data_IF_434248979909
#
_entry.id   IF_434248979909
#
_cell.length_a   1.000
_cell.length_b   1.000
_cell.length_c   1.000
_cell.angle_alpha   90.00
_cell.angle_beta   90.00
_cell.angle_gamma   90.00
#
_symmetry.space_group_name_H-M   'P 1'
#
loop_
_entity.id
_entity.type
_entity.pdbx_description
1 polymer ?
#
# COMPACT_ATOMS: atom_id res chain seq x y z
N UNK A 1 -28.63 -2.52 -16.08
CA UNK A 1 -28.67 -1.57 -14.75
C UNK A 1 -29.07 -2.59 -13.79
N UNK A 2 -27.68 -3.17 -13.08
CA UNK A 2 -27.84 -4.02 -12.27
C UNK A 2 -27.39 -3.37 -10.90
N UNK A 3 -27.78 -3.00 -9.82
CA UNK A 3 -27.29 -2.49 -8.68
C UNK A 3 -27.02 -3.68 -8.01
N UNK A 4 -25.13 -3.44 -7.97
CA UNK A 4 -24.71 -4.43 -6.77
C UNK A 4 -24.48 -3.74 -5.62
N UNK A 5 -25.11 -4.10 -5.03
CA UNK A 5 -25.45 -4.32 -3.05
C UNK A 5 -24.27 -5.31 -2.90
N UNK A 6 -23.35 -4.66 -2.20
CA UNK A 6 -22.41 -5.93 -1.45
C UNK A 6 -21.57 -4.71 -0.60
N UNK A 7 -22.04 -5.34 0.45
CA UNK A 7 -21.85 -4.56 2.07
C UNK A 7 -21.38 -6.20 2.65
N UNK A 8 -20.44 -6.50 2.68
CA UNK A 8 -19.23 -7.99 3.24
C UNK A 8 -17.95 -6.92 3.63
N UNK A 9 -17.74 -6.35 4.74
CA UNK A 9 -16.88 -6.10 5.36
C UNK A 9 -15.42 -7.60 6.08
N UNK A 10 -14.77 -7.34 4.68
CA UNK A 10 -13.52 -7.76 4.69
C UNK A 10 -12.58 -6.96 5.45
N UNK A 11 -12.45 -7.14 6.89
CA UNK A 11 -11.74 -6.45 7.81
C UNK A 11 -10.12 -6.46 6.82
N UNK A 12 -9.38 -5.84 6.73
CA UNK A 12 -8.17 -6.02 6.00
C UNK A 12 -7.22 -6.91 6.89
N UNK A 13 -7.20 -8.40 6.65
CA UNK A 13 -6.32 -9.11 7.60
C UNK A 13 -4.65 -8.52 7.99
N UNK A 14 -4.85 -7.82 8.94
CA UNK A 14 -3.39 -7.11 9.52
C UNK A 14 -2.25 -7.97 9.17
N UNK A 15 -1.29 -7.59 8.50
CA UNK A 15 0.08 -8.35 8.37
C UNK A 15 0.96 -8.80 9.83
N UNK A 16 0.21 -8.02 11.01
CA UNK A 16 0.84 -8.09 11.86
C UNK A 16 -0.21 -7.76 12.90
N UNK A 17 0.56 -8.42 14.23
CA UNK A 17 -0.36 -8.61 14.91
C UNK A 17 -0.92 -6.75 15.71
N UNK A 18 -1.63 -6.55 16.34
CA UNK A 18 -2.45 -5.09 17.17
C UNK A 18 -1.57 -4.75 17.59
N UNK A 19 -0.11 -5.20 18.60
CA UNK A 19 0.57 -4.66 19.01
C UNK A 19 1.72 -4.12 18.36
N UNK A 20 2.32 -4.79 16.96
CA UNK A 20 3.05 -4.26 16.35
C UNK A 20 2.30 -3.45 15.47
N UNK A 21 0.99 -3.66 14.72
CA UNK A 21 0.33 -2.82 14.16
C UNK A 21 0.45 -1.51 15.21
N UNK A 22 -0.19 -1.57 16.05
CA UNK A 22 -0.05 0.00 17.02
C UNK A 22 0.89 0.90 17.39
N UNK A 23 2.57 -0.14 17.48
CA UNK A 23 3.42 0.31 17.70
C UNK A 23 4.35 0.98 16.16
N UNK A 24 3.81 0.40 15.14
CA UNK A 24 4.17 0.88 13.84
C UNK A 24 3.23 2.36 13.36
N UNK A 25 2.00 2.41 13.89
CA UNK A 25 0.99 3.57 13.85
C UNK A 25 1.57 4.18 15.14
N UNK A 26 1.99 4.09 16.26
CA UNK A 26 2.05 5.21 17.14
C UNK A 26 3.31 6.12 16.78
N UNK A 27 4.35 5.79 15.94
CA UNK A 27 5.45 6.62 15.74
C UNK A 27 5.35 8.13 15.49
N UNK A 28 4.01 8.66 15.07
CA UNK A 28 3.55 9.72 14.85
C UNK A 28 2.96 10.41 16.55
N UNK A 29 2.40 9.61 17.47
CA UNK A 29 2.38 10.64 18.79
C UNK A 29 2.93 10.85 19.59
N UNK A 30 4.48 10.45 18.92
CA UNK A 30 5.70 11.08 20.10
C UNK A 30 6.68 11.89 18.87
N UNK A 31 6.79 12.20 17.87
CA UNK A 31 7.72 13.21 17.43
C UNK A 31 7.64 14.56 16.86
N UNK A 32 5.85 15.01 16.92
CA UNK A 32 6.01 16.36 16.85
C UNK A 32 4.70 16.79 16.28
N UNK A 33 3.62 16.69 17.76
CA UNK A 33 2.19 17.95 17.85
C UNK A 33 2.34 17.85 19.42
N UNK A 34 3.09 19.02 19.98
CA UNK A 34 2.55 19.01 21.56
C UNK A 34 0.83 19.00 22.01
N UNK A 35 0.55 18.03 22.89
CA UNK A 35 -0.60 18.12 23.31
C UNK A 35 -1.47 18.25 22.79
N UNK A 36 -1.72 18.07 21.48
CA UNK A 36 -3.28 17.97 21.14
C UNK A 36 -4.47 16.72 21.38
N UNK A 37 -4.94 16.73 22.90
CA UNK A 37 -6.25 15.66 23.53
C UNK A 37 -6.69 15.78 21.77
N UNK A 38 -7.40 14.39 21.94
CA UNK A 38 -8.25 13.95 20.88
C UNK A 38 -9.33 14.80 21.18
N UNK A 39 -9.66 15.18 19.39
CA UNK A 39 -10.74 16.45 19.50
C UNK A 39 -11.96 15.48 19.65
N UNK A 40 -12.80 15.85 20.84
CA UNK A 40 -13.92 14.88 20.97
C UNK A 40 -15.10 15.27 19.82
N UNK A 41 -15.69 14.69 19.38
CA UNK A 41 -17.10 14.65 18.31
C UNK A 41 -17.72 15.19 19.21
N UNK A 42 -18.06 16.73 18.55
CA UNK A 42 -18.88 17.73 18.95
C UNK A 42 -20.29 16.88 19.63
N UNK A 43 -20.52 16.65 20.57
CA UNK A 43 -21.54 15.98 21.20
C UNK A 43 -22.39 17.09 21.80
N UNK A 44 -23.86 17.29 21.60
CA UNK A 44 -24.65 17.93 22.19
C UNK A 44 -24.95 19.48 21.63
N UNK A 45 -25.85 19.89 21.06
CA UNK A 45 -26.75 21.35 21.08
C UNK A 45 -25.79 22.66 21.90
N UNK A 46 -25.02 22.53 22.71
CA UNK A 46 -24.43 24.21 23.14
C UNK A 46 -23.26 23.71 22.10
N UNK A 47 -22.52 22.99 21.71
CA UNK A 47 -21.44 22.82 20.92
C UNK A 47 -21.37 23.28 19.86
N UNK A 48 -22.30 22.57 18.89
CA UNK A 48 -22.75 22.92 18.04
C UNK A 48 -23.20 24.52 17.39
N UNK A 49 -23.35 25.29 18.76
CA UNK A 49 -23.95 27.19 18.58
C UNK A 49 -22.48 27.63 18.27
N UNK A 50 -21.81 27.00 19.93
CA UNK A 50 -20.24 27.92 19.79
C UNK A 50 -19.15 27.46 18.39
N UNK A 51 -19.76 26.58 17.97
CA UNK A 51 -18.95 26.44 16.88
C UNK A 51 -19.56 26.92 15.61
N UNK A 52 -21.17 26.90 15.03
CA UNK A 52 -21.59 27.84 14.45
C UNK A 52 -20.62 29.70 14.43
N UNK A 53 -21.05 29.70 15.63
CA UNK A 53 -20.87 31.25 16.08
C UNK A 53 -18.66 31.69 15.72
N UNK A 54 -17.90 30.45 15.77
CA UNK A 54 -16.78 30.62 15.31
C UNK A 54 -16.46 30.60 14.09
N UNK A 55 -17.55 30.07 13.26
CA UNK A 55 -17.72 30.24 12.13
C UNK A 55 -18.20 31.37 11.55
N UNK A 56 -19.14 32.14 12.08
CA UNK A 56 -19.45 33.63 11.98
C UNK A 56 -20.66 33.17 11.33
N UNK A 57 -21.31 32.34 11.59
CA UNK A 57 -22.75 31.72 10.95
C UNK A 57 -24.11 31.47 11.84
N UNK A 58 -23.66 32.82 12.89
CA UNK A 58 -24.70 32.72 13.79
C UNK A 58 -24.63 34.31 13.50
N UNK A 59 -26.15 34.82 13.29
CA UNK A 59 -26.50 36.17 13.51
C UNK A 59 -27.30 36.12 14.35
N UNK A 60 -26.70 37.24 15.59
CA UNK A 60 -27.19 37.77 16.77
C UNK A 60 -28.70 38.48 16.90
N UNK A 61 -28.68 39.07 15.66
CA UNK A 61 -29.98 40.08 15.57
C UNK A 61 -31.57 39.37 14.96
N UNK A 62 -30.88 38.72 13.55
CA UNK A 62 -31.75 37.52 13.34
C UNK A 62 -32.76 36.44 14.15
N UNK A 63 -33.63 36.09 13.10
CA UNK A 63 -34.25 34.79 13.52
C UNK A 63 -34.92 34.25 12.22
N UNK A 64 -34.09 32.81 11.57
CA UNK A 64 -33.74 32.04 13.07
C UNK A 64 -32.45 32.56 13.11
N UNK A 65 -31.36 32.14 14.16
CA UNK A 65 -30.03 33.51 14.42
C UNK A 65 -28.95 32.20 13.61
N UNK A 66 -29.61 30.94 13.12
CA UNK A 66 -28.56 30.39 12.56
C UNK A 66 -28.67 30.39 10.78
N UNK A 67 -29.69 31.02 10.39
CA UNK A 67 -30.06 31.74 9.07
C UNK A 67 -29.09 31.76 8.37
N UNK A 68 -27.80 32.23 8.48
CA UNK A 68 -26.50 32.06 7.83
C UNK A 68 -26.02 30.33 7.66
N UNK A 69 -25.96 29.79 8.59
CA UNK A 69 -25.93 28.00 8.56
C UNK A 69 -26.24 27.76 7.70
N UNK A 70 -28.04 27.85 7.71
CA UNK A 70 -28.96 26.97 6.94
C UNK A 70 -29.08 27.37 5.27
N UNK A 71 -28.71 29.00 5.32
CA UNK A 71 -28.37 29.13 3.95
C UNK A 71 -27.13 28.57 3.05
N UNK A 72 -26.29 28.60 3.85
CA UNK A 72 -24.86 28.14 3.53
C UNK A 72 -24.72 26.57 3.09
N UNK A 73 -25.84 25.41 4.26
CA UNK A 73 -25.98 24.66 3.46
C UNK A 73 -27.03 24.18 2.60
N UNK A 74 -28.02 24.76 1.97
CA UNK A 74 -28.69 24.76 1.32
C UNK A 74 -27.94 25.08 0.04
N UNK A 75 -26.92 25.37 -0.31
CA UNK A 75 -26.18 25.79 -1.28
C UNK A 75 -25.55 24.55 -1.68
N UNK A 76 -24.49 23.71 -1.12
CA UNK A 76 -24.26 22.75 -0.56
C UNK A 76 -24.65 21.10 -0.84
N UNK A 77 -26.14 21.23 -0.41
CA UNK A 77 -26.51 20.28 -0.25
C UNK A 77 -27.95 20.11 -0.67
N UNK A 78 -28.15 19.22 -2.10
CA UNK A 78 -29.47 19.39 -2.88
C UNK A 78 -30.28 18.50 -1.71
N UNK A 79 -31.59 19.16 -1.65
CA UNK A 79 -32.24 18.68 -0.76
C UNK A 79 -32.05 19.01 0.74
N UNK A 80 -31.93 19.83 0.91
CA UNK A 80 -31.53 20.07 2.84
C UNK A 80 -32.42 21.65 2.31
N UNK A 81 -33.52 21.56 2.84
CA UNK A 81 -34.78 22.86 2.45
C UNK A 81 -35.29 23.16 4.44
N UNK A 82 -35.41 24.25 4.81
CA UNK A 82 -35.76 24.99 5.93
C UNK A 82 -36.98 25.62 5.86
N UNK A 83 -38.17 25.58 6.85
CA UNK A 83 -38.94 26.44 7.17
C UNK A 83 -39.39 26.72 8.20
N UNK A 84 -39.72 28.20 8.45
CA UNK A 84 -40.33 28.34 9.76
C UNK A 84 -41.62 27.55 10.15
N UNK A 85 -41.80 27.31 11.36
CA UNK A 85 -42.99 26.99 12.02
C UNK A 85 -43.25 27.79 12.91
N UNK A 86 -44.59 27.81 13.64
CA UNK A 86 -45.20 28.68 14.40
C UNK A 86 -46.11 28.29 15.02
N UNK A 87 -46.85 28.53 16.01
CA UNK A 87 -48.05 28.11 16.71
C UNK A 87 -48.21 29.24 17.75
N UNK A 88 -48.93 30.22 18.03
CA UNK A 88 -49.17 31.09 19.09
C UNK A 88 -47.46 31.89 19.12
N UNK A 89 -46.88 32.46 20.48
CA UNK A 89 -46.33 32.45 20.16
C UNK A 89 -44.86 32.22 20.50
N UNK A 90 -45.10 30.63 19.83
CA UNK A 90 -43.96 29.75 19.57
C UNK A 90 -43.55 29.79 18.17
N UNK A 91 -41.94 29.67 18.03
CA UNK A 91 -41.59 29.99 16.75
C UNK A 91 -40.59 28.31 16.61
N UNK A 92 -40.47 28.23 15.70
CA UNK A 92 -39.41 26.89 15.28
C UNK A 92 -38.74 26.71 13.66
N UNK A 93 -37.50 26.11 13.70
CA UNK A 93 -37.44 25.84 12.77
C UNK A 93 -38.09 24.18 11.49
N UNK A 94 -38.39 24.27 11.10
CA UNK A 94 -38.49 22.50 10.23
C UNK A 94 -37.86 22.41 9.06
N UNK A 95 -36.87 21.54 9.57
CA UNK A 95 -36.63 20.64 8.20
C UNK A 95 -37.13 19.74 7.06
N UNK A 96 -37.35 19.71 6.10
CA UNK A 96 -38.18 19.65 5.31
C UNK A 96 -37.58 17.88 4.70
N UNK A 97 -36.24 17.96 4.65
CA UNK A 97 -35.34 17.07 4.36
C UNK A 97 -33.98 17.35 5.09
N UNK A 98 -33.07 16.09 5.65
CA UNK A 98 -32.05 16.44 6.25
C UNK A 98 -31.06 15.50 5.78
N UNK A 99 -29.84 15.95 5.74
CA UNK A 99 -29.00 14.98 5.36
C UNK A 99 -28.27 13.85 6.03
N UNK A 100 -28.29 13.10 5.31
CA UNK A 100 -27.40 11.73 6.11
C UNK A 100 -26.66 11.70 5.33
N UNK A 101 -25.15 11.15 6.18
CA UNK A 101 -23.61 10.25 6.03
C UNK A 101 -23.59 9.15 6.40
N UNK A 102 -23.83 7.76 6.27
CA UNK A 102 -23.32 6.71 6.64
C UNK A 102 -24.36 6.39 7.33
N UNK A 103 -25.93 6.64 7.07
CA UNK A 103 -26.88 6.78 8.61
C UNK A 103 -26.80 7.01 9.16
N UNK A 104 -26.19 8.25 9.44
CA UNK A 104 -26.26 9.22 11.26
C UNK A 104 -26.68 10.44 10.43
N UNK A 105 -26.96 11.23 11.20
CA UNK A 105 -27.58 12.35 11.29
C UNK A 105 -26.51 13.72 11.60
N UNK A 106 -25.99 14.16 10.42
CA UNK A 106 -24.84 14.77 11.33
C UNK A 106 -24.89 15.85 12.06
N UNK A 107 -24.22 17.24 12.41
CA UNK A 107 -24.86 18.20 13.19
C UNK A 107 -24.76 19.44 11.89
N UNK A 108 -25.63 20.48 12.28
CA UNK A 108 -25.72 22.10 11.82
C UNK A 108 -24.11 22.38 11.57
N UNK A 109 -23.27 22.26 12.69
CA UNK A 109 -22.10 22.37 12.61
C UNK A 109 -21.25 21.92 11.69
N UNK A 110 -21.85 20.35 11.58
CA UNK A 110 -20.48 19.57 10.53
C UNK A 110 -21.06 20.02 8.94
N UNK A 111 -22.26 20.08 8.98
CA UNK A 111 -22.84 20.22 7.22
C UNK A 111 -22.48 21.60 6.94
N UNK A 112 -22.43 22.88 7.88
CA UNK A 112 -21.81 24.31 7.82
C UNK A 112 -20.45 24.40 7.25
N UNK A 113 -19.55 23.57 7.80
CA UNK A 113 -18.20 23.38 7.74
C UNK A 113 -18.30 22.32 6.49
N UNK A 114 -18.51 21.83 5.81
CA UNK A 114 -18.72 21.04 4.63
C UNK A 114 -19.06 21.86 3.55
N UNK A 115 -19.69 22.64 3.77
CA UNK A 115 -20.73 23.50 2.86
C UNK A 115 -19.61 24.82 2.57
N UNK A 116 -18.91 25.24 3.70
CA UNK A 116 -18.06 26.11 3.28
C UNK A 116 -16.67 25.76 3.10
N UNK A 117 -16.08 24.39 3.04
CA UNK A 117 -15.10 24.08 1.73
C UNK A 117 -15.51 23.85 0.65
N UNK A 118 -16.32 23.56 0.05
CA UNK A 118 -17.43 23.89 -0.96
C UNK A 118 -17.82 25.07 -1.52
N UNK A 119 -17.42 26.15 -1.25
CA UNK A 119 -17.72 27.42 -1.61
C UNK A 119 -16.81 28.22 -1.78
N UNK A 120 -15.73 27.96 -0.82
CA UNK A 120 -14.41 28.57 -0.92
C UNK A 120 -13.31 27.89 -1.94
N UNK A 121 -13.63 28.32 -3.28
CA UNK A 121 -12.67 28.30 -4.56
C UNK A 121 -13.29 28.73 -5.63
N UNK A 122 -12.92 30.15 -5.77
CA UNK A 122 -12.28 30.89 -6.89
C UNK A 122 -11.23 30.18 -7.85
N UNK A 123 -11.65 30.13 -9.13
CA UNK A 123 -10.60 29.37 -9.79
C UNK A 123 -8.88 29.79 -9.67
N UNK A 124 -7.93 28.45 -9.49
CA UNK A 124 -6.80 28.55 -9.18
C UNK A 124 -6.55 26.65 -9.67
N UNK A 125 -5.63 27.09 -10.76
CA UNK A 125 -5.34 26.00 -11.48
C UNK A 125 -4.83 24.29 -11.19
N UNK A 126 -5.84 23.75 -11.59
CA UNK A 126 -5.59 22.20 -10.99
C UNK A 126 -5.47 21.67 -9.90
N UNK A 127 -6.47 21.65 -8.63
CA UNK A 127 -6.37 21.32 -7.68
C UNK A 127 -6.27 19.59 -7.80
N UNK A 128 -5.52 19.14 -7.36
CA UNK A 128 -5.15 17.49 -7.33
C UNK A 128 -6.45 17.02 -6.29
N UNK A 129 -7.97 16.44 -6.40
CA UNK A 129 -8.90 16.09 -5.63
C UNK A 129 -8.07 15.14 -4.89
N UNK A 130 -7.57 15.41 -3.52
CA UNK A 130 -7.52 14.31 -2.55
C UNK A 130 -8.63 13.78 -2.26
N UNK A 131 -9.55 14.23 -2.33
CA UNK A 131 -11.24 14.29 -1.69
C UNK A 131 -11.46 12.77 -2.63
N UNK A 132 -11.16 12.33 -3.91
CA UNK A 132 -11.45 11.40 -4.42
C UNK A 132 -10.88 9.77 -3.78
N UNK A 133 -10.18 10.02 -2.72
CA UNK A 133 -10.03 8.75 -1.96
C UNK A 133 -10.14 8.45 -0.82
N UNK A 134 -11.01 7.43 -0.41
CA UNK A 134 -11.29 7.00 0.68
C UNK A 134 -10.53 7.32 1.67
N UNK A 135 -11.14 7.43 2.99
CA UNK A 135 -10.96 8.52 3.98
C UNK A 135 -9.49 7.17 4.76
N UNK A 136 -9.51 5.83 4.76
CA UNK A 136 -8.54 4.83 5.07
C UNK A 136 -7.30 5.29 3.91
N UNK A 137 -7.57 5.75 3.05
CA UNK A 137 -6.67 6.24 1.73
C UNK A 137 -5.85 6.97 1.86
N UNK A 138 -6.48 8.07 2.21
CA UNK A 138 -5.83 9.48 2.85
C UNK A 138 -5.35 9.28 4.02
N UNK A 139 -5.35 8.58 5.05
CA UNK A 139 -4.64 8.40 6.54
C UNK A 139 -3.90 7.63 5.95
N UNK A 140 -4.11 6.26 5.50
CA UNK A 140 -2.28 5.44 4.87
C UNK A 140 -1.45 6.27 4.07
N UNK A 141 -2.12 6.88 2.68
CA UNK A 141 -0.85 7.68 2.43
C UNK A 141 -0.82 8.94 2.59
N UNK A 142 -1.21 9.40 3.37
CA UNK A 142 -1.27 10.87 3.68
C UNK A 142 0.44 11.36 3.60
N UNK A 143 1.29 10.77 3.87
CA UNK A 143 2.35 11.05 3.67
C UNK A 143 3.14 11.28 1.93
N UNK A 144 2.82 11.02 1.48
CA UNK A 144 2.62 11.16 -0.31
C UNK A 144 1.75 11.95 -0.86
N UNK A 145 0.40 12.42 -0.34
CA UNK A 145 -0.57 13.12 -0.73
C UNK A 145 -0.16 14.55 -0.25
N UNK A 146 0.70 14.44 1.02
CA UNK A 146 0.88 15.77 1.80
C UNK A 146 2.36 16.19 1.15
N UNK A 147 2.83 16.06 0.29
CA UNK A 147 4.22 15.98 -0.73
C UNK A 147 4.09 17.33 -0.62
N UNK A 148 4.98 18.58 -1.25
CA UNK A 148 5.12 19.96 -1.10
C UNK A 148 5.86 20.15 -2.68
N UNK A 149 5.46 20.98 -3.08
CA UNK A 149 6.56 21.84 -4.57
C UNK A 149 8.06 21.64 -3.88
N UNK A 150 8.75 21.76 -4.68
CA UNK A 150 10.23 22.27 -3.85
C UNK A 150 10.55 23.73 -4.40
N UNK A 151 9.67 24.32 -5.17
CA UNK A 151 9.42 25.69 -5.28
C UNK A 151 8.58 26.19 -4.59
N UNK A 152 7.87 25.70 -4.02
CA UNK A 152 7.07 25.89 -3.21
C UNK A 152 6.08 25.28 -2.09
N UNK A 153 6.51 25.29 -1.03
CA UNK A 153 6.30 25.04 -0.56
C UNK A 153 4.89 25.06 0.83
N UNK A 154 4.36 25.92 0.61
CA UNK A 154 2.95 25.75 0.78
C UNK A 154 2.06 25.43 -0.29
N UNK A 155 2.28 24.99 -1.46
CA UNK A 155 1.88 23.64 -2.49
C UNK A 155 1.78 22.58 -2.51
N UNK A 156 1.00 21.71 -2.53
CA UNK A 156 0.85 20.15 -2.35
C UNK A 156 1.51 20.08 -4.20
N UNK A 157 2.08 19.27 -3.96
CA UNK A 157 3.18 18.65 -5.19
C UNK A 157 1.70 17.48 -6.10
N UNK A 158 1.33 17.96 -7.45
CA UNK A 158 0.59 16.89 -7.97
C UNK A 158 0.87 15.76 -7.84
N UNK A 159 2.13 15.07 -7.89
CA UNK A 159 2.60 14.02 -8.59
C UNK A 159 3.34 13.03 -7.21
N UNK A 160 2.17 13.87 -6.27
CA UNK A 160 2.13 12.85 -4.73
C UNK A 160 1.29 12.10 -5.23
N UNK A 161 -0.23 12.46 -5.56
CA UNK A 161 -1.08 12.18 -5.72
C UNK A 161 -1.50 11.31 -7.29
N UNK A 162 -0.69 11.51 -7.84
CA UNK A 162 -0.61 10.44 -9.31
C UNK A 162 -0.22 9.50 -8.66
N UNK A 163 1.04 9.22 -8.58
CA UNK A 163 2.09 8.29 -7.63
C UNK A 163 0.91 7.20 -6.84
N UNK A 164 -0.08 7.97 -5.88
CA UNK A 164 -0.97 7.62 -4.76
C UNK A 164 -1.96 6.86 -6.12
N UNK A 165 -2.70 7.36 -6.58
CA UNK A 165 -3.68 7.18 -7.48
C UNK A 165 -3.15 5.52 -8.84
N UNK A 166 -1.67 5.77 -9.05
CA UNK A 166 -1.24 4.65 -9.71
C UNK A 166 -1.20 3.41 -8.57
N UNK A 167 -0.54 3.65 -7.60
CA UNK A 167 -0.23 2.84 -6.62
C UNK A 167 -1.64 1.94 -5.86
N UNK A 168 -3.23 2.75 -5.77
CA UNK A 168 -4.41 2.48 -5.69
C UNK A 168 -4.84 1.56 -6.98
N UNK A 169 -4.26 1.58 -7.43
CA UNK A 169 -5.32 1.29 -9.14
C UNK A 169 -4.32 -0.24 -9.36
N UNK A 170 -2.94 -0.02 -8.96
CA UNK A 170 -2.41 -1.17 -9.19
C UNK A 170 -2.92 -2.67 -7.86
N UNK A 171 -3.58 -2.12 -6.60
CA UNK A 171 -3.71 -2.58 -5.57
C UNK A 171 -3.03 -2.71 -4.70
N UNK A 172 -2.17 -2.37 -4.31
CA UNK A 172 -0.95 -1.93 -3.49
C UNK A 172 -1.79 -2.62 -2.01
N UNK A 173 -1.14 -3.49 -0.85
CA UNK A 173 -1.38 -3.88 0.62
C UNK A 173 -0.94 -2.38 1.15
N UNK A 174 -1.93 -1.97 1.86
CA UNK A 174 -1.49 -1.26 2.72
C UNK A 174 -0.30 -0.84 3.87
N UNK A 175 0.86 -0.72 3.35
CA UNK A 175 2.20 -1.09 4.13
C UNK A 175 1.79 0.20 5.56
N UNK A 176 3.15 -0.29 6.51
CA UNK A 176 2.73 0.28 7.34
C UNK A 176 3.32 2.43 7.17
N UNK A 177 3.00 2.75 8.27
CA UNK A 177 3.53 4.35 7.51
C UNK A 177 5.08 4.58 7.63
N UNK A 178 5.58 4.48 8.67
CA UNK A 178 7.57 4.21 7.96
C UNK A 178 7.41 4.10 6.77
N UNK A 179 7.01 2.61 6.06
CA UNK A 179 7.35 2.37 5.04
C UNK A 179 6.79 3.12 3.68
N UNK A 180 5.28 4.27 4.41
CA UNK A 180 5.04 4.75 2.99
C UNK A 180 6.06 6.20 3.42
N UNK A 181 6.41 6.34 4.49
CA UNK A 181 7.91 7.92 4.31
C UNK A 181 8.05 7.42 3.90
N UNK A 182 8.94 5.94 3.87
CA UNK A 182 10.24 5.56 2.79
C UNK A 182 10.19 5.36 1.82
N UNK A 183 8.58 5.35 1.20
CA UNK A 183 8.45 5.68 -0.58
C UNK A 183 8.31 6.97 -0.52
N UNK A 184 7.67 7.93 0.25
CA UNK A 184 7.78 9.44 -0.20
C UNK A 184 9.56 9.76 0.24
N UNK A 185 10.09 9.86 0.84
CA UNK A 185 11.48 10.24 0.09
C UNK A 185 12.50 9.41 -0.88
N UNK A 186 11.99 8.26 -1.04
CA UNK A 186 12.60 7.72 -2.55
C UNK A 186 11.81 8.66 -3.57
N UNK A 187 10.49 8.81 -3.39
CA UNK A 187 9.53 9.46 -4.58
C UNK A 187 10.05 11.02 -4.87
N UNK A 188 10.51 11.60 -3.60
CA UNK A 188 11.21 12.88 -3.91
C UNK A 188 12.62 12.76 -4.29
N UNK A 189 13.73 12.12 -3.95
CA UNK A 189 14.59 12.03 -5.08
C UNK A 189 14.53 11.65 -6.40
N UNK A 190 13.73 10.90 -6.83
CA UNK A 190 13.23 10.46 -8.19
C UNK A 190 13.06 11.87 -8.46
N UNK A 191 11.93 12.76 -8.42
CA UNK A 191 11.77 13.92 -9.08
C UNK A 191 12.83 15.26 -8.72
N UNK A 192 14.08 14.32 -8.30
CA UNK A 192 14.99 15.62 -7.95
C UNK A 192 15.21 15.33 -9.21
N UNK A 193 15.25 14.07 -9.69
CA UNK A 193 16.34 13.47 -11.10
C UNK A 193 17.24 12.55 -10.46
N UNK A 194 17.47 11.92 -9.07
CA UNK A 194 18.51 11.30 -9.17
C UNK A 194 18.39 9.69 -9.56
N UNK A 195 19.15 8.59 -9.95
CA UNK A 195 19.02 7.35 -10.51
C UNK A 195 18.38 6.66 -9.30
N UNK A 196 17.61 6.43 -9.69
CA UNK A 196 16.62 5.13 -9.31
C UNK A 196 16.24 3.78 -9.91
N UNK A 197 15.86 3.10 -9.50
CA UNK A 197 15.49 1.65 -9.85
C UNK A 197 14.00 1.00 -8.95
N UNK A 198 12.82 0.35 -9.79
CA UNK A 198 12.08 0.03 -9.11
C UNK A 198 12.33 -1.63 -9.76
N UNK A 199 12.83 -2.61 -8.33
CA UNK A 199 13.27 -3.85 -8.70
C UNK A 199 12.15 -4.45 -7.97
N UNK A 200 11.97 -5.71 -8.52
CA UNK A 200 10.92 -7.10 -7.73
C UNK A 200 11.84 -8.26 -7.98
N UNK A 201 11.99 -8.76 -7.02
CA UNK A 201 12.50 -10.84 -6.81
C UNK A 201 11.26 -11.24 -7.08
N UNK A 202 11.67 -12.31 -7.67
CA UNK A 202 10.50 -13.35 -8.80
C UNK A 202 11.10 -14.55 -8.62
N UNK A 203 10.19 -15.56 -8.27
CA UNK A 203 10.43 -16.09 -8.04
C UNK A 203 10.24 -17.88 -9.17
N UNK A 204 10.67 -18.51 -9.48
CA UNK A 204 10.79 -19.54 -10.80
C UNK A 204 9.63 -19.61 -11.29
N UNK A 205 9.41 -19.80 -12.72
CA UNK A 205 8.45 -20.74 -13.41
C UNK A 205 7.64 -21.44 -12.88
N UNK A 206 7.18 -22.16 -11.56
CA UNK A 206 6.81 -23.21 -10.58
C UNK A 206 5.26 -23.51 -11.55
N UNK A 207 5.18 -24.99 -12.01
CA UNK A 207 4.09 -25.38 -12.21
C UNK A 207 2.86 -25.45 -11.77
N UNK A 208 1.29 -24.49 -12.27
CA UNK A 208 0.20 -24.12 -11.17
C UNK A 208 -0.79 -24.51 -12.05
N UNK A 209 -2.25 -24.86 -11.18
CA UNK A 209 -3.12 -25.05 -12.06
C UNK A 209 -3.92 -23.94 -12.01
N UNK A 210 -5.36 -24.13 -12.88
CA UNK A 210 -6.20 -23.33 -11.87
C UNK A 210 -7.18 -24.39 -10.95
N UNK A 211 -7.85 -23.04 -10.13
CA UNK A 211 -8.59 -23.76 -9.09
C UNK A 211 -10.38 -23.58 -9.57
N UNK A 212 -10.29 -22.55 -10.47
CA UNK A 212 -12.03 -22.32 -10.69
C UNK A 212 -12.57 -21.17 -9.23
N UNK A 213 -11.17 -20.62 -8.29
CA UNK A 213 -12.35 -19.57 -7.33
C UNK A 213 -11.76 -18.79 -7.89
N UNK A 214 -12.47 -17.60 -7.78
CA UNK A 214 -12.34 -16.03 -8.13
C UNK A 214 -11.56 -15.66 -7.42
N UNK A 215 -11.30 -16.23 -5.88
CA UNK A 215 -10.67 -15.53 -4.88
C UNK A 215 -8.98 -15.89 -5.00
N UNK A 216 -8.95 -17.17 -5.43
CA UNK A 216 -7.59 -18.02 -5.55
C UNK A 216 -7.84 -18.84 -6.90
N UNK A 217 -7.51 -18.11 -8.35
CA UNK A 217 -7.78 -18.70 -9.33
C UNK A 217 -6.97 -19.23 -9.94
N UNK A 218 -5.89 -19.37 -8.92
CA UNK A 218 -3.99 -20.41 -9.78
C UNK A 218 -3.66 -20.80 -8.39
N UNK A 219 -3.35 -22.28 -7.96
CA UNK A 219 -2.67 -22.73 -6.98
C UNK A 219 -1.21 -23.15 -7.76
N UNK A 220 -0.33 -23.31 -7.15
CA UNK A 220 0.56 -23.87 -7.44
C UNK A 220 1.26 -25.51 -7.07
N UNK A 221 1.14 -26.26 -8.20
CA UNK A 221 1.47 -27.96 -7.86
C UNK A 221 3.16 -28.41 -8.05
N UNK A 222 4.03 -27.34 -8.17
CA UNK A 222 5.28 -27.63 -8.16
C UNK A 222 5.34 -29.26 -8.74
N UNK A 223 4.71 -29.43 -9.51
CA UNK A 223 5.06 -30.56 -10.40
C UNK A 223 6.06 -30.91 -11.50
N UNK A 224 6.35 -29.64 -11.81
CA UNK A 224 7.46 -29.24 -12.63
C UNK A 224 7.82 -27.50 -12.71
N UNK A 225 9.14 -27.53 -13.35
CA UNK A 225 9.35 -26.11 -13.87
C UNK A 225 9.27 -25.68 -15.20
N UNK A 226 9.03 -24.34 -15.45
CA UNK A 226 8.39 -24.04 -16.87
C UNK A 226 9.45 -23.15 -17.27
N UNK A 227 9.60 -22.66 -18.80
CA UNK A 227 10.49 -21.46 -19.24
C UNK A 227 9.88 -20.41 -19.70
N UNK A 228 8.54 -19.73 -19.12
CA UNK A 228 7.81 -19.11 -19.55
C UNK A 228 7.78 -17.84 -18.37
N UNK A 229 6.92 -17.10 -18.47
CA UNK A 229 6.36 -15.98 -17.37
C UNK A 229 5.65 -16.45 -16.10
N UNK A 230 6.08 -17.18 -15.71
CA UNK A 230 5.64 -17.51 -14.21
C UNK A 230 4.61 -16.90 -13.62
N UNK A 231 3.99 -17.03 -12.70
CA UNK A 231 3.22 -16.49 -12.26
C UNK A 231 3.10 -15.29 -11.15
N UNK A 232 4.71 -15.22 -10.53
CA UNK A 232 4.51 -13.94 -9.68
C UNK A 232 5.43 -13.08 -10.59
N UNK A 233 5.71 -13.29 -11.51
CA UNK A 233 6.68 -12.67 -12.77
C UNK A 233 5.37 -12.41 -13.26
N UNK A 234 4.15 -12.63 -13.87
CA UNK A 234 3.27 -12.32 -14.26
C UNK A 234 2.25 -11.27 -13.78
N UNK A 235 2.11 -11.34 -12.42
CA UNK A 235 2.06 -10.12 -12.19
C UNK A 235 2.77 -8.64 -11.67
N UNK A 236 4.23 -9.17 -11.60
CA UNK A 236 5.05 -7.73 -12.02
C UNK A 236 4.60 -7.16 -13.45
N UNK A 237 4.85 -8.37 -14.82
CA UNK A 237 4.41 -7.45 -15.79
C UNK A 237 3.08 -6.92 -15.81
N UNK A 238 2.20 -7.44 -15.23
CA UNK A 238 0.96 -6.21 -15.25
C UNK A 238 1.00 -5.06 -14.41
N UNK A 239 2.02 -4.84 -13.59
CA UNK A 239 2.55 -3.66 -12.70
C UNK A 239 3.07 -3.01 -13.00
N UNK A 240 4.01 -3.18 -13.89
CA UNK A 240 5.66 -2.52 -14.67
C UNK A 240 5.65 -1.30 -15.02
N UNK A 241 4.58 -1.97 -16.29
CA UNK A 241 4.26 -1.22 -17.36
C UNK A 241 3.05 0.34 -16.87
N UNK A 242 2.60 0.07 -16.22
CA UNK A 242 1.71 1.19 -15.42
C UNK A 242 2.27 2.20 -14.37
N UNK A 243 3.67 1.79 -14.02
CA UNK A 243 4.80 2.38 -12.71
C UNK A 243 5.36 3.64 -13.83
N UNK A 244 5.92 2.83 -14.90
CA UNK A 244 6.84 3.07 -16.19
C UNK A 244 5.78 4.43 -17.01
N UNK A 245 4.64 4.14 -17.08
CA UNK A 245 3.58 5.30 -17.51
C UNK A 245 3.33 6.22 -16.58
N UNK A 246 3.47 6.21 -15.03
CA UNK A 246 2.90 6.82 -14.37
C UNK A 246 4.43 7.83 -13.92
N UNK A 247 5.27 7.07 -13.96
CA UNK A 247 6.71 7.79 -13.92
C UNK A 247 7.20 9.05 -14.73
N UNK A 248 6.62 8.42 -16.21
CA UNK A 248 7.25 9.12 -17.45
C UNK A 248 5.91 10.56 -17.35
N UNK A 249 4.74 10.34 -17.22
CA UNK A 249 3.83 11.26 -17.21
C UNK A 249 4.21 12.48 -15.84
N UNK A 250 4.66 11.98 -15.31
CA UNK A 250 5.83 13.28 -13.86
C UNK A 250 6.83 13.40 -13.45
N UNK A 251 7.47 13.00 -15.14
CA UNK A 251 8.88 13.92 -15.81
C UNK A 251 10.23 12.77 -14.93
N UNK A 252 9.90 11.65 -14.29
CA UNK A 252 10.74 10.63 -13.89
C UNK A 252 10.66 9.33 -14.82
N UNK A 253 11.02 9.99 -16.46
CA UNK A 253 11.49 8.76 -17.36
C UNK A 253 12.47 8.20 -16.80
N UNK A 254 13.50 8.37 -16.21
CA UNK A 254 14.62 7.86 -15.98
C UNK A 254 14.75 7.03 -14.88
N UNK A 255 13.88 6.71 -14.28
CA UNK A 255 13.64 5.71 -13.71
C UNK A 255 13.98 3.92 -14.13
N UNK A 256 15.03 3.28 -13.56
CA UNK A 256 14.96 1.72 -14.27
C UNK A 256 13.98 0.93 -13.73
N UNK A 257 13.95 -0.55 -14.49
CA UNK A 257 13.27 -1.52 -13.96
C UNK A 257 14.29 -2.63 -14.16
N UNK A 258 14.29 -3.48 -12.97
CA UNK A 258 15.39 -4.88 -12.53
C UNK A 258 14.08 -5.86 -12.20
N UNK A 259 13.76 -6.87 -12.90
CA UNK A 259 13.03 -8.43 -12.35
C UNK A 259 14.21 -9.14 -12.16
N UNK A 260 14.70 -9.49 -10.97
CA UNK A 260 15.83 -10.48 -10.79
C UNK A 260 15.07 -11.68 -10.15
N UNK A 261 15.59 -12.74 -10.84
CA UNK A 261 14.90 -14.04 -11.22
C UNK A 261 15.34 -14.68 -9.94
N UNK A 262 14.97 -15.82 -8.86
CA UNK A 262 15.63 -16.24 -8.20
C UNK A 262 16.00 -17.47 -7.99
N UNK A 263 17.39 -16.98 -8.75
CA UNK A 263 18.41 -18.42 -9.30
C UNK A 263 18.95 -19.49 -7.72
N UNK A 264 18.77 -18.47 -6.95
CA UNK A 264 19.31 -19.50 -5.77
C UNK A 264 18.99 -20.35 -5.22
N UNK A 265 17.58 -21.25 -5.50
CA UNK A 265 17.07 -22.07 -5.43
C UNK A 265 17.20 -22.75 -6.31
N UNK A 266 17.54 -23.34 -7.04
CA UNK A 266 18.75 -24.13 -8.15
C UNK A 266 20.19 -24.69 -7.18
N UNK A 267 20.73 -23.80 -6.39
CA UNK A 267 21.58 -23.96 -5.43
C UNK A 267 20.88 -25.39 -4.35
N UNK A 268 19.80 -25.42 -3.99
CA UNK A 268 19.86 -26.45 -3.13
C UNK A 268 18.57 -27.81 -4.12
N UNK A 269 19.40 -28.57 -3.51
CA UNK A 269 19.26 -29.86 -4.38
C UNK A 269 17.70 -30.50 -4.36
N UNK A 270 17.28 -30.29 -3.00
CA UNK A 270 15.89 -30.87 -2.57
C UNK A 270 14.96 -29.78 -4.00
N UNK A 271 14.94 -29.05 -3.93
CA UNK A 271 14.00 -27.54 -4.95
C UNK A 271 14.14 -28.48 -6.28
N UNK A 272 15.72 -28.93 -6.64
CA UNK A 272 15.44 -29.44 -8.15
C UNK A 272 14.95 -30.72 -8.17
N UNK A 273 14.74 -31.60 -7.09
CA UNK A 273 14.13 -33.29 -7.04
C UNK A 273 12.69 -32.80 -7.42
N UNK A 274 12.32 -31.74 -6.70
CA UNK A 274 10.90 -31.56 -5.98
C UNK A 274 10.11 -31.22 -7.37
N UNK A 275 10.80 -30.53 -8.35
CA UNK A 275 10.59 -30.16 -9.59
C UNK A 275 10.45 -31.14 -10.85
N UNK A 276 11.87 -32.17 -10.45
CA UNK A 276 12.21 -32.74 -11.28
C UNK A 276 13.00 -32.80 -12.60
N UNK A 277 13.99 -31.65 -11.77
CA UNK A 277 15.12 -31.26 -12.66
C UNK A 277 16.60 -31.52 -12.63
N UNK A 278 17.40 -31.30 -13.02
CA UNK A 278 18.92 -30.89 -12.40
C UNK A 278 19.32 -29.73 -12.41
N UNK A 279 19.96 -29.26 -12.19
CA UNK A 279 20.49 -27.97 -11.89
C UNK A 279 20.87 -27.06 -13.15
N UNK A 280 21.18 -27.55 -13.61
CA UNK A 280 21.67 -27.08 -15.21
C UNK A 280 20.53 -26.55 -15.68
N UNK A 281 19.56 -27.87 -15.95
CA UNK A 281 18.20 -27.49 -16.96
C UNK A 281 17.48 -26.43 -15.86
N UNK A 282 17.34 -26.18 -14.44
CA UNK A 282 16.74 -25.36 -13.48
C UNK A 282 17.20 -23.93 -14.28
N UNK A 283 19.41 -23.54 -14.13
CA UNK A 283 18.94 -21.83 -14.76
C UNK A 283 19.03 -21.91 -16.11
N UNK A 284 18.81 -23.32 -17.13
CA UNK A 284 18.36 -22.88 -18.09
C UNK A 284 17.18 -22.38 -18.96
N UNK A 285 15.88 -22.89 -17.46
CA UNK A 285 15.17 -22.37 -17.75
C UNK A 285 14.61 -21.29 -17.52
N UNK A 286 15.31 -20.92 -16.33
CA UNK A 286 15.07 -19.39 -15.86
C UNK A 286 15.71 -18.47 -16.69
N UNK A 287 16.51 -18.66 -17.43
CA UNK A 287 17.00 -17.92 -18.97
C UNK A 287 15.99 -18.03 -19.54
N UNK A 288 15.09 -18.62 -20.06
CA UNK A 288 13.99 -18.70 -20.66
C UNK A 288 12.80 -17.79 -20.20
N UNK A 289 13.26 -17.88 -19.24
CA UNK A 289 12.30 -16.81 -18.59
C UNK A 289 12.08 -15.18 -18.38
N UNK A 290 13.81 -15.38 -18.25
CA UNK A 290 14.45 -13.71 -18.26
C UNK A 290 14.20 -13.21 -19.50
N UNK A 291 13.81 -14.10 -21.14
CA UNK A 291 13.86 -13.17 -22.42
C UNK A 291 12.19 -13.52 -22.69
N UNK A 292 11.78 -14.52 -22.01
CA UNK A 292 10.09 -14.21 -21.94
C UNK A 292 9.59 -13.27 -21.29
N UNK A 293 9.99 -12.68 -20.22
CA UNK A 293 9.92 -11.70 -19.17
C UNK A 293 9.93 -10.40 -20.41
N UNK A 294 11.43 -10.46 -20.85
CA UNK A 294 11.57 -9.07 -21.13
C UNK A 294 11.19 -8.91 -22.56
N UNK A 295 10.25 -9.88 -22.99
CA UNK A 295 10.02 -9.91 -24.91
C UNK A 295 8.49 -9.42 -24.57
N UNK A 296 7.96 -9.82 -23.46
CA UNK A 296 6.56 -9.44 -23.03
C UNK A 296 6.39 -7.98 -22.66
N UNK A 297 7.66 -7.03 -22.05
CA UNK A 297 7.76 -5.55 -21.82
C UNK A 297 7.80 -4.52 -22.99
N UNK A 298 6.81 -3.67 -22.50
CA UNK A 298 6.52 -2.69 -23.48
C UNK A 298 7.95 -2.06 -24.12
N UNK A 299 7.53 -1.87 -25.69
CA UNK A 299 8.76 -1.22 -26.83
C UNK A 299 9.21 0.22 -25.47
N UNK A 300 11.09 -0.10 -25.49
CA UNK A 300 11.22 1.41 -24.37
C UNK A 300 11.32 1.49 -23.47
N UNK A 301 10.63 -0.03 -22.36
CA UNK A 301 10.81 0.06 -21.08
C UNK A 301 12.03 0.14 -20.84
N UNK A 302 12.95 0.75 -19.72
CA UNK A 302 13.66 0.44 -19.55
C UNK A 302 14.29 -0.84 -18.85
N UNK A 303 14.36 -2.12 -18.44
CA UNK A 303 14.05 -3.17 -17.86
C UNK A 303 14.99 -4.24 -18.25
N UNK A 304 15.76 -4.30 -16.81
CA UNK A 304 16.72 -5.38 -17.29
C UNK A 304 15.87 -6.89 -16.23
N UNK A 305 16.35 -7.90 -16.79
CA UNK A 305 16.18 -9.36 -16.13
C UNK A 305 17.50 -10.54 -15.57
N UNK A 306 18.08 -9.86 -14.94
CA UNK A 306 19.11 -10.18 -14.19
C UNK A 306 18.83 -11.60 -13.26
N UNK A 307 19.80 -12.72 -13.38
CA UNK A 307 19.51 -13.51 -12.09
C UNK A 307 19.59 -12.77 -10.80
N UNK A 308 19.25 -13.51 -9.84
CA UNK A 308 19.47 -12.94 -8.03
C UNK A 308 20.74 -12.85 -8.04
N UNK A 309 21.52 -13.97 -8.37
CA UNK A 309 22.91 -13.99 -7.56
C UNK A 309 23.91 -13.54 -8.61
N UNK A 310 23.66 -13.02 -9.89
CA UNK A 310 24.56 -12.39 -10.82
C UNK A 310 24.67 -11.05 -10.81
N UNK A 311 23.71 -10.28 -9.74
CA UNK A 311 23.98 -8.84 -9.46
C UNK A 311 25.32 -9.09 -8.58
N UNK A 312 25.43 -10.11 -7.69
CA UNK A 312 26.37 -10.11 -6.65
C UNK A 312 26.72 -11.42 -5.69
N UNK A 313 27.16 -12.52 -6.70
CA UNK A 313 27.30 -13.63 -6.16
C UNK A 313 28.44 -13.79 -4.55
N UNK A 314 29.02 -12.86 -4.80
CA UNK A 314 29.97 -12.63 -3.41
C UNK A 314 29.11 -12.11 -2.33
N UNK A 315 28.41 -11.13 -2.61
CA UNK A 315 28.01 -10.47 -1.52
C UNK A 315 26.56 -11.19 -1.25
N UNK A 316 25.67 -11.92 -2.43
CA UNK A 316 24.92 -12.93 -2.03
C UNK A 316 24.90 -13.86 -0.93
N UNK A 317 26.15 -14.78 -0.94
CA UNK A 317 26.81 -15.60 -0.10
C UNK A 317 26.70 -15.33 1.22
N UNK A 318 27.45 -14.28 1.41
CA UNK A 318 27.93 -13.07 2.65
C UNK A 318 26.57 -12.90 3.63
N UNK A 319 25.50 -12.33 2.68
CA UNK A 319 24.40 -11.64 2.88
C UNK A 319 23.37 -12.72 3.63
N UNK A 320 23.23 -13.87 2.64
CA UNK A 320 22.72 -15.16 3.21
C UNK A 320 23.21 -16.12 4.51
N UNK A 321 24.83 -16.21 5.19
CA UNK A 321 25.50 -16.25 5.99
C UNK A 321 24.90 -15.62 7.21
N UNK A 322 24.95 -13.80 6.63
CA UNK A 322 24.44 -13.01 7.65
C UNK A 322 22.91 -13.28 8.48
N UNK A 323 21.82 -13.33 7.09
CA UNK A 323 20.61 -13.87 7.46
C UNK A 323 20.61 -14.71 8.24
N UNK A 324 21.35 -16.07 7.97
CA UNK A 324 20.53 -17.24 8.65
C UNK A 324 21.27 -16.64 10.17
N UNK A 325 22.70 -16.16 10.43
CA UNK A 325 22.95 -16.14 12.06
C UNK A 325 22.17 -15.02 12.44
N UNK A 326 21.33 -14.46 12.04
CA UNK A 326 20.54 -13.41 12.36
C UNK A 326 19.11 -13.57 12.58
N UNK A 327 18.32 -14.85 11.99
CA UNK A 327 17.12 -15.76 12.57
C UNK A 327 17.75 -16.31 13.45
N UNK A 328 18.96 -17.02 13.45
CA UNK A 328 18.98 -18.44 14.47
C UNK A 328 19.17 -17.29 15.98
N UNK A 329 19.36 -15.91 16.08
CA UNK A 329 19.24 -14.87 17.38
C UNK A 329 17.87 -14.48 17.30
N UNK A 330 16.84 -14.37 16.35
CA UNK A 330 15.59 -14.10 16.29
C UNK A 330 15.48 -12.44 15.76
N UNK A 331 16.30 -11.81 15.43
CA UNK A 331 16.63 -10.65 13.87
C UNK A 331 16.17 -11.32 12.88
N UNK A 332 14.83 -10.44 12.47
CA UNK A 332 13.92 -10.61 11.34
C UNK A 332 13.99 -8.59 10.51
N UNK A 333 14.82 -8.20 10.94
CA UNK A 333 14.94 -6.43 9.82
C UNK A 333 14.34 -5.64 11.14
N UNK A 334 13.85 -4.56 10.15
CA UNK A 334 14.10 -2.88 11.04
C UNK A 334 12.27 -2.95 11.45
N UNK A 335 11.78 -3.42 11.08
CA UNK A 335 9.92 -3.43 11.49
C UNK A 335 9.97 -4.05 12.71
N UNK A 336 10.76 -4.93 13.33
CA UNK A 336 10.74 -5.25 14.81
C UNK A 336 9.47 -6.17 15.31
N UNK A 337 9.16 -7.34 14.29
CA UNK A 337 8.66 -8.44 14.59
C UNK A 337 8.49 -9.56 15.47
N UNK A 338 7.36 -9.15 16.04
CA UNK A 338 7.16 -10.44 17.56
C UNK A 338 7.04 -12.28 17.04
N UNK A 339 7.05 -12.81 17.75
CA UNK A 339 6.46 -14.26 18.00
C UNK A 339 4.99 -14.53 17.16
N UNK A 340 3.80 -13.77 17.71
CA UNK A 340 2.78 -13.52 17.66
C UNK A 340 2.72 -13.37 15.83
N UNK A 341 3.41 -12.46 15.45
CA UNK A 341 3.59 -11.93 14.37
C UNK A 341 4.13 -12.94 13.27
N UNK A 342 4.99 -14.11 13.63
CA UNK A 342 6.01 -14.88 12.63
C UNK A 342 4.91 -15.77 12.63
N UNK A 343 3.98 -16.28 14.03
CA UNK A 343 3.06 -17.52 13.52
C UNK A 343 2.01 -17.00 12.99
N UNK A 344 1.45 -15.31 12.53
CA UNK A 344 0.44 -14.95 11.95
C UNK A 344 0.98 -15.46 10.10
N UNK A 345 2.42 -14.90 9.96
CA UNK A 345 3.02 -15.34 8.96
C UNK A 345 3.08 -16.78 8.59
N UNK A 346 3.66 -17.30 9.25
CA UNK A 346 3.33 -19.05 9.11
C UNK A 346 2.21 -19.57 9.44
N UNK A 347 1.04 -19.50 9.51
CA UNK A 347 0.07 -19.63 9.56
C UNK A 347 -0.62 -19.27 8.00
N UNK A 348 -0.26 -18.34 7.91
CA UNK A 348 -1.04 -17.66 6.12
C UNK A 348 -0.17 -18.30 5.20
N UNK A 349 1.24 -18.68 5.88
CA UNK A 349 2.31 -19.43 4.31
C UNK A 349 1.64 -20.87 4.73
N UNK A 350 0.87 -21.29 5.50
CA UNK A 350 0.70 -22.75 5.37
C UNK A 350 0.14 -23.88 4.25
N UNK A 351 -0.39 -23.37 3.90
CA UNK A 351 -1.03 -24.18 2.85
C UNK A 351 -0.17 -24.45 1.50
N UNK A 352 1.17 -23.30 1.38
CA UNK A 352 1.68 -23.39 0.39
C UNK A 352 2.88 -24.13 0.59
N UNK A 353 3.19 -24.60 1.98
CA UNK A 353 4.05 -25.31 2.47
C UNK A 353 3.39 -26.72 2.42
N UNK A 354 2.83 -26.44 2.44
CA UNK A 354 1.90 -28.64 2.61
C UNK A 354 2.15 -29.24 0.92
N UNK A 355 1.31 -28.05 0.02
CA UNK A 355 1.70 -28.38 -1.19
C UNK A 355 3.30 -28.76 -1.53
N UNK A 356 4.19 -27.82 -1.08
CA UNK A 356 5.28 -28.17 -1.31
C UNK A 356 5.83 -29.26 -1.30
N UNK A 357 5.08 -30.00 0.43
CA UNK A 357 5.93 -30.83 0.70
C UNK A 357 5.61 -32.31 1.24
N UNK A 358 4.59 -32.23 0.20
CA UNK A 358 3.52 -32.94 -0.37
C UNK A 358 2.63 -33.75 1.52
N UNK A 359 2.45 -32.60 2.08
CA UNK A 359 1.93 -33.14 3.45
C UNK A 359 1.54 -32.06 4.41
N UNK A 360 1.36 -32.48 5.31
CA UNK A 360 1.14 -31.49 6.95
C UNK A 360 2.61 -31.26 7.31
N UNK A 361 3.00 -29.92 7.61
CA UNK A 361 4.08 -29.41 8.16
C UNK A 361 4.13 -28.54 8.93
N UNK A 362 5.51 -28.19 9.54
CA UNK A 362 5.87 -27.07 10.50
C UNK A 362 6.14 -26.34 9.94
N UNK A 363 5.31 -25.20 9.66
CA UNK A 363 4.88 -23.91 8.71
C UNK A 363 5.70 -22.77 9.44
N UNK A 364 5.96 -22.69 10.78
CA UNK A 364 6.97 -22.00 11.28
C UNK A 364 8.57 -22.81 11.05
N UNK A 365 8.86 -23.85 11.06
CA UNK A 365 10.25 -24.21 10.57
C UNK A 365 10.48 -24.31 9.60
N UNK A 366 9.78 -24.48 8.27
CA UNK A 366 9.75 -23.86 6.91
C UNK A 366 9.99 -22.57 6.82
N UNK A 367 8.80 -21.46 7.35
CA UNK A 367 9.07 -20.53 7.50
C UNK A 367 10.35 -19.89 7.99
N UNK A 368 10.97 -20.23 9.10
CA UNK A 368 12.39 -20.21 9.61
C UNK A 368 13.75 -20.06 8.41
N UNK A 369 13.16 -21.49 7.33
CA UNK A 369 14.13 -21.86 6.99
C UNK A 369 13.98 -20.71 5.64
N UNK A 370 13.37 -20.44 4.76
CA UNK A 370 13.08 -19.54 4.05
C UNK A 370 13.45 -18.06 4.26
N UNK A 371 13.06 -17.51 5.89
CA UNK A 371 13.43 -15.74 5.99
C UNK A 371 14.69 -15.61 5.62
N UNK A 372 16.03 -16.34 5.79
CA UNK A 372 16.84 -16.22 5.68
C UNK A 372 17.38 -15.16 4.38
N UNK A 373 16.81 -16.45 2.93
CA UNK A 373 16.61 -15.70 1.72
C UNK A 373 16.00 -14.55 1.33
N UNK A 374 15.20 -14.31 1.70
CA UNK A 374 14.22 -12.90 1.76
C UNK A 374 15.02 -11.73 2.40
N UNK A 375 15.57 -11.70 3.55
CA UNK A 375 16.44 -10.72 4.27
C UNK A 375 17.46 -10.62 3.45
N UNK A 376 18.16 -11.71 2.77
CA UNK A 376 19.58 -11.61 2.01
C UNK A 376 19.43 -10.95 1.03
N UNK A 377 18.17 -11.08 0.23
CA UNK A 377 17.68 -10.77 -1.24
C UNK A 377 17.20 -8.94 -0.76
N UNK A 378 16.67 -9.08 0.00
CA UNK A 378 16.11 -7.08 0.04
C UNK A 378 17.54 -6.55 0.27
N UNK A 379 18.24 -6.99 1.18
CA UNK A 379 19.74 -6.04 1.47
C UNK A 379 20.60 -6.27 0.07
N UNK A 380 20.68 -7.24 -1.02
CA UNK A 380 21.37 -7.42 -1.77
C UNK A 380 20.79 -6.31 -2.59
N UNK A 381 19.81 -6.34 -2.82
CA UNK A 381 18.70 -5.66 -4.14
C UNK A 381 19.42 -3.78 -3.64
N UNK A 382 19.08 -4.01 -2.04
CA UNK A 382 19.34 -2.15 -1.58
C UNK A 382 21.07 -2.30 -2.14
N UNK A 383 22.35 -3.06 -1.65
CA UNK A 383 23.39 -2.22 -2.34
C UNK A 383 23.20 -2.11 -3.52
N UNK A 384 23.19 -3.25 -4.69
CA UNK A 384 23.15 -3.08 -6.08
C UNK A 384 22.91 -2.18 -6.22
N UNK A 385 21.54 -1.28 -5.70
CA UNK A 385 20.89 -0.48 -6.00
C UNK A 385 20.17 0.72 -5.10
N UNK A 386 21.50 1.81 -4.99
CA UNK A 386 21.25 2.80 -3.61
C UNK A 386 19.72 3.40 -3.26
N UNK A 387 19.22 3.58 -4.66
CA UNK A 387 17.71 4.45 -4.58
C UNK A 387 16.91 3.41 -5.44
N UNK A 388 16.97 1.93 -4.97
CA UNK A 388 15.31 1.43 -5.07
C UNK A 388 13.99 1.69 -4.39
N UNK A 389 13.26 1.45 -5.34
CA UNK A 389 11.94 0.88 -4.44
C UNK A 389 12.07 -0.66 -4.68
N UNK A 390 11.23 -1.17 -4.07
CA UNK A 390 10.85 -2.53 -3.68
C UNK A 390 9.49 -3.22 -3.99
N UNK A 391 9.30 -3.63 -5.47
CA UNK A 391 8.05 -3.97 -5.48
C UNK A 391 7.47 -5.35 -5.09
N UNK A 392 7.09 -6.09 -4.12
CA UNK A 392 6.88 -7.61 -3.56
C UNK A 392 5.94 -7.55 -4.49
N UNK A 393 5.73 -9.30 -5.32
CA UNK A 393 4.78 -9.51 -6.31
C UNK A 393 4.41 -10.99 -5.91
N UNK A 394 5.44 -11.15 -4.73
CA UNK A 394 4.58 -12.61 -4.53
C UNK A 394 3.41 -12.66 -3.07
N UNK A 395 4.19 -13.38 -1.85
CA UNK A 395 2.81 -13.34 -0.88
C UNK A 395 3.18 -11.89 -0.11
N UNK A 396 1.87 -11.13 -0.12
CA UNK A 396 1.93 -9.99 0.95
C UNK A 396 2.71 -10.44 2.31
N UNK A 397 2.29 -11.36 3.46
CA UNK A 397 2.93 -11.95 4.19
C UNK A 397 4.46 -11.71 4.32
N UNK A 398 4.95 -12.29 3.23
CA UNK A 398 6.55 -11.99 3.29
C UNK A 398 7.44 -10.82 3.03
N UNK A 399 6.72 -9.53 2.76
CA UNK A 399 7.02 -8.39 2.80
C UNK A 399 7.96 -7.66 4.06
N UNK A 400 7.94 -8.52 5.13
CA UNK A 400 8.55 -7.66 6.40
C UNK A 400 9.55 -8.32 6.32
N UNK A 401 10.54 -9.02 5.49
CA UNK A 401 11.32 -10.05 5.17
C UNK A 401 12.24 -9.48 4.18
N UNK A 402 11.16 -8.97 2.94
CA UNK A 402 12.43 -8.17 1.88
C UNK A 402 13.07 -6.76 2.01
N UNK A 403 12.57 -6.43 3.57
CA UNK A 403 13.42 -4.87 4.13
C UNK A 403 14.99 -5.35 4.57
N UNK A 404 15.29 -6.40 4.65
CA UNK A 404 16.80 -6.89 5.12
C UNK A 404 17.07 -7.02 6.48
N UNK A 405 18.20 -7.21 6.91
CA UNK A 405 18.60 -6.75 8.10
C UNK A 405 19.30 -5.36 8.20
N UNK A 406 19.07 -4.80 7.60
CA UNK A 406 19.23 -3.57 7.84
C UNK A 406 18.35 -2.30 8.88
N UNK A 407 18.82 -1.62 9.53
CA UNK A 407 18.20 -0.28 10.69
C UNK A 407 17.60 0.70 10.07
N UNK A 408 17.58 0.66 9.06
CA UNK A 408 16.77 1.69 7.90
C UNK A 408 16.15 1.22 7.68
N UNK A 409 14.24 1.26 7.81
CA UNK A 409 12.98 1.36 7.14
C UNK A 409 13.25 1.37 5.44
N UNK A 410 13.03 0.56 4.27
CA UNK A 410 12.89 0.58 2.76
C UNK A 410 12.19 0.79 2.13
N UNK A 411 11.69 1.40 1.28
CA UNK A 411 10.67 1.90 0.47
C UNK A 411 10.10 0.03 0.29
N UNK A 412 9.54 -0.47 0.19
CA UNK A 412 9.34 -1.73 0.36
C UNK A 412 7.38 -1.89 -0.03
N UNK A 413 6.91 -2.17 -1.30
CA UNK A 413 5.45 -2.31 -1.61
C UNK A 413 5.08 -3.57 -1.57
N UNK A 414 4.01 -3.94 -1.35
CA UNK A 414 3.48 -5.57 -1.86
C UNK A 414 2.09 -5.14 -2.83
N UNK A 415 2.04 -5.56 -3.44
CA UNK A 415 0.62 -6.26 -4.33
C UNK A 415 -0.46 -7.18 -3.85
N UNK A 416 -1.97 -6.45 -3.36
CA UNK A 416 -2.93 -7.33 -2.94
C UNK A 416 -3.03 -8.46 -4.04
N UNK A 417 -3.69 -9.58 -3.61
CA UNK A 417 -4.39 -10.68 -4.02
C UNK A 417 -3.04 -11.39 -4.63
N UNK A 418 -2.81 -12.87 -4.39
CA UNK A 418 -3.67 -14.07 -3.75
C UNK A 418 -2.96 -14.61 -2.72
N UNK A 419 -4.22 -15.37 -1.84
CA UNK A 419 -3.76 -16.08 -1.01
C UNK A 419 -3.47 -17.29 -1.71
N UNK A 420 -2.09 -17.85 -1.16
CA UNK A 420 -1.55 -19.62 -2.45
C UNK A 420 -2.45 -20.63 -1.57
#
# INVERSE_FOLDING_TARGET
MVMLSGDAGVTPKTLFSRATSDRLDRVRRYLGEPGGAPKPRIRGRASTKAALAELGLVDRTAWPRNRPAYEVIARSFPGFDWRRGGQGDRVWVTFTEYPTVEGETPSLADLSVESLRTTVAPEAPSHIQVDLFAPNIQQRLRPLLDMRRADDARQRDPRGATLVRALVDLGIAYPPLQVVDAVRAWWERVLAGEPATVVVAVCPDYSTRETGDPERPVAYTFDGLNGGIGHVARRALGALPKLWECFRANGAGHVQFVVAMADCEADVAENCRRVGVRREEFLQRLRESQQAFAAACPPGMPVATPLLTELDRAAWDDLLAQARAAVAVRKYGPLGLTEDDLGIIARARRSLYERWYGGTVDARAVLDGQVPEYLAAGDLLRQCFPNALMLGTDAVPMAPFAQGLGTTIQPVLYLRGVEY
#
